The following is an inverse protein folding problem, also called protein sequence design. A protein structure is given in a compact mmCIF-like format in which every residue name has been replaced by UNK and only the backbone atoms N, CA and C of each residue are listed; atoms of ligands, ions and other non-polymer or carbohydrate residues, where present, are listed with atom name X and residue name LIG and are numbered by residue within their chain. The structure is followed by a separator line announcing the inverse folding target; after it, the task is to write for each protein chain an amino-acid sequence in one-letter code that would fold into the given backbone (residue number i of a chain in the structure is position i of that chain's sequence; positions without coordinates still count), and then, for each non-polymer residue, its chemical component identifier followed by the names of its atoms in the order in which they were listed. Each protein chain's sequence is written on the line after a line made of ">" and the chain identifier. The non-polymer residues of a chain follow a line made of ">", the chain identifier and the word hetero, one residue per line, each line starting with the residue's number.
data_IF_498511039809
#
_entry.id   IF_498511039809
#
_cell.length_a   1.000
_cell.length_b   1.000
_cell.length_c   1.000
_cell.angle_alpha   90.00
_cell.angle_beta   90.00
_cell.angle_gamma   90.00
#
_symmetry.space_group_name_H-M   'P 1'
#
loop_
_entity.id
_entity.type
_entity.pdbx_description
1 polymer ?
#
# COMPACT_ATOMS: atom_id res chain seq x y z
N UNK A 1 4.32 35.68 -6.52
CA UNK A 1 5.31 35.95 -5.46
C UNK A 1 5.06 35.11 -4.78
N UNK A 2 5.43 33.37 -4.95
CA UNK A 2 5.15 32.47 -4.12
C UNK A 2 6.10 32.98 -3.02
N UNK A 3 5.11 32.79 -1.71
CA UNK A 3 6.31 33.06 -0.06
C UNK A 3 7.01 31.32 0.52
N UNK A 4 7.91 31.49 0.02
CA UNK A 4 8.68 30.69 1.04
C UNK A 4 8.67 30.24 2.20
N UNK A 5 8.16 29.36 2.56
CA UNK A 5 7.98 29.36 4.06
C UNK A 5 9.13 29.26 5.05
N UNK A 6 9.17 29.50 6.27
CA UNK A 6 10.05 29.92 6.77
C UNK A 6 10.60 28.76 7.48
N UNK A 7 12.07 28.35 7.99
CA UNK A 7 12.81 27.44 8.91
C UNK A 7 11.59 26.27 9.36
N UNK A 8 11.51 26.99 10.69
CA UNK A 8 10.76 26.26 11.27
C UNK A 8 9.77 25.84 11.19
N UNK A 9 8.86 26.42 9.99
CA UNK A 9 7.83 25.50 9.34
C UNK A 9 8.49 24.40 8.03
N UNK A 10 9.21 24.47 8.04
CA UNK A 10 9.75 23.06 7.15
C UNK A 10 10.35 22.10 8.07
N UNK A 11 10.82 22.61 9.37
CA UNK A 11 11.20 21.56 10.09
C UNK A 11 9.55 20.75 10.96
N UNK A 12 8.81 21.80 11.13
CA UNK A 12 7.11 21.25 11.38
C UNK A 12 6.66 20.69 10.23
N UNK A 13 7.22 20.58 9.12
CA UNK A 13 6.49 20.02 7.90
C UNK A 13 7.33 18.85 7.80
N UNK A 14 8.29 18.64 8.27
CA UNK A 14 8.99 17.12 8.19
C UNK A 14 9.23 16.13 8.72
N UNK A 15 8.42 16.70 10.67
CA UNK A 15 7.41 16.06 11.49
C UNK A 15 5.95 16.05 11.00
N UNK A 16 5.43 16.19 9.78
CA UNK A 16 4.11 16.25 9.72
C UNK A 16 3.49 14.87 8.68
N UNK A 17 2.55 14.67 9.30
CA UNK A 17 1.82 13.17 8.49
C UNK A 17 1.60 13.64 7.37
N UNK A 18 1.10 15.03 7.14
CA UNK A 18 -0.14 15.72 6.21
C UNK A 18 1.30 15.86 4.86
N UNK A 19 1.38 15.01 3.61
CA UNK A 19 2.08 15.68 2.41
C UNK A 19 2.07 16.55 1.95
N UNK A 20 3.20 17.47 1.64
CA UNK A 20 3.15 19.12 1.02
C UNK A 20 2.67 18.70 -0.42
N UNK A 21 1.95 19.97 -1.08
CA UNK A 21 1.52 19.54 -2.05
C UNK A 21 2.19 19.27 -3.27
N UNK A 22 3.60 19.25 -3.04
CA UNK A 22 5.04 18.79 -4.40
C UNK A 22 4.75 17.59 -4.07
N UNK A 23 4.99 16.90 -2.78
CA UNK A 23 5.06 15.60 -2.31
C UNK A 23 3.89 14.78 -3.00
N UNK A 24 2.39 15.55 -2.46
CA UNK A 24 1.50 15.20 -3.48
C UNK A 24 1.51 14.64 -4.60
N UNK A 25 1.86 15.50 -5.45
CA UNK A 25 1.92 15.76 -6.67
C UNK A 25 3.02 14.65 -6.72
N UNK A 26 3.99 14.41 -6.67
CA UNK A 26 5.05 13.58 -6.80
C UNK A 26 5.09 12.13 -7.04
N UNK A 27 3.97 12.22 -5.70
CA UNK A 27 3.74 10.86 -5.14
C UNK A 27 2.48 10.28 -6.23
N UNK A 28 1.77 10.93 -6.47
CA UNK A 28 0.35 10.87 -7.53
C UNK A 28 0.93 10.56 -9.02
N UNK A 29 2.37 11.31 -9.34
CA UNK A 29 2.81 11.29 -10.76
C UNK A 29 3.69 9.52 -10.91
N UNK A 30 4.27 9.62 -9.45
CA UNK A 30 5.11 8.24 -9.73
C UNK A 30 4.04 7.39 -9.70
N UNK A 31 3.32 7.25 -8.88
CA UNK A 31 2.21 6.13 -8.55
C UNK A 31 1.20 5.91 -9.92
N UNK A 32 1.02 6.96 -10.62
CA UNK A 32 0.52 6.30 -12.10
C UNK A 32 1.20 5.59 -12.98
N UNK A 33 2.27 5.63 -12.89
CA UNK A 33 3.05 4.72 -13.36
C UNK A 33 3.17 3.30 -12.90
N UNK A 34 3.09 3.37 -11.79
CA UNK A 34 3.18 1.64 -11.27
C UNK A 34 1.46 1.01 -11.31
N UNK A 35 0.68 2.34 -11.17
CA UNK A 35 -0.70 1.58 -11.48
C UNK A 35 -1.10 1.46 -13.33
N UNK A 36 -0.29 1.98 -13.97
CA UNK A 36 -0.73 1.64 -15.42
C UNK A 36 -0.29 0.11 -15.34
N UNK A 37 0.24 -0.64 -14.77
CA UNK A 37 0.69 -1.94 -14.43
C UNK A 37 0.01 -2.97 -13.50
N UNK A 38 -1.15 -2.12 -13.02
CA UNK A 38 -1.76 -2.31 -11.67
C UNK A 38 -1.35 -4.10 -10.57
N UNK A 39 -2.07 -4.79 -12.30
CA UNK A 39 -1.62 -6.54 -11.80
C UNK A 39 -0.84 -7.36 -11.30
N UNK A 40 0.49 -6.81 -12.75
CA UNK A 40 1.82 -7.40 -12.68
C UNK A 40 2.57 -6.80 -11.67
N UNK A 41 2.80 -5.35 -11.27
CA UNK A 41 3.37 -5.07 -10.34
C UNK A 41 2.64 -5.21 -8.65
N UNK A 42 1.52 -5.24 -8.80
CA UNK A 42 1.16 -5.97 -7.36
C UNK A 42 1.32 -7.32 -6.85
N UNK A 43 1.29 -8.19 -8.28
CA UNK A 43 1.68 -9.81 -8.16
C UNK A 43 3.56 -9.77 -7.92
N UNK A 44 4.39 -8.66 -7.95
CA UNK A 44 5.62 -8.47 -8.01
C UNK A 44 6.19 -8.36 -6.33
N UNK A 45 4.83 -7.72 -5.93
CA UNK A 45 4.88 -6.88 -4.87
C UNK A 45 4.93 -7.84 -3.50
N UNK A 46 3.39 -8.73 -3.46
CA UNK A 46 3.53 -9.95 -2.92
C UNK A 46 4.08 -10.93 -2.84
N UNK A 47 4.76 -11.50 -4.11
CA UNK A 47 5.90 -12.54 -4.28
C UNK A 47 6.68 -12.14 -3.65
N UNK A 48 7.21 -11.11 -3.48
CA UNK A 48 8.46 -10.96 -2.85
C UNK A 48 8.56 -10.27 -1.81
N UNK A 49 6.92 -10.25 -0.78
CA UNK A 49 6.74 -10.18 0.55
C UNK A 49 6.44 -11.41 1.04
N UNK A 50 5.79 -12.53 0.38
CA UNK A 50 6.09 -13.44 0.78
C UNK A 50 7.54 -14.53 0.88
N UNK A 51 8.17 -14.57 -0.58
CA UNK A 51 9.71 -14.98 -0.48
C UNK A 51 10.22 -14.27 1.19
N UNK A 52 10.58 -12.65 1.47
CA UNK A 52 11.36 -12.37 2.42
C UNK A 52 10.28 -12.46 3.87
N UNK A 53 9.32 -13.24 3.99
CA UNK A 53 8.26 -13.11 5.03
C UNK A 53 7.39 -14.28 5.15
N UNK A 54 7.62 -15.58 5.12
CA UNK A 54 7.16 -16.45 4.80
C UNK A 54 6.29 -16.76 5.56
N UNK A 55 6.50 -16.34 6.62
CA UNK A 55 4.95 -16.62 7.87
C UNK A 55 4.00 -15.57 7.89
N UNK A 56 3.61 -14.55 6.79
CA UNK A 56 2.58 -13.77 6.50
C UNK A 56 1.93 -14.77 5.99
N UNK A 57 2.39 -15.58 5.00
CA UNK A 57 1.42 -16.43 4.34
C UNK A 57 0.52 -17.20 5.16
N UNK A 58 0.11 -17.59 6.22
CA UNK A 58 -0.28 -18.01 7.54
C UNK A 58 -1.79 -17.44 7.43
N UNK A 59 -1.87 -16.30 6.84
CA UNK A 59 -3.47 -15.60 7.15
C UNK A 59 -4.22 -15.52 5.58
N UNK A 60 -3.22 -16.16 4.19
CA UNK A 60 -3.77 -16.69 3.39
C UNK A 60 -4.04 -18.01 2.71
N UNK A 61 -5.25 -18.34 3.37
CA UNK A 61 -5.50 -19.91 3.46
C UNK A 61 -5.70 -20.49 1.88
N UNK A 62 -6.13 -19.66 1.18
CA UNK A 62 -5.91 -19.89 -0.33
C UNK A 62 -4.68 -20.39 -1.24
N UNK A 63 -3.43 -19.66 -0.70
CA UNK A 63 -2.28 -19.61 -1.11
C UNK A 63 -1.37 -20.48 -0.45
N UNK A 64 -1.35 -20.11 0.99
CA UNK A 64 -0.04 -20.56 2.46
C UNK A 64 0.44 -21.94 1.86
N UNK A 65 0.04 -22.85 0.40
CA UNK A 65 0.82 -24.14 0.56
C UNK A 65 1.43 -23.79 -0.30
N UNK A 66 1.75 -22.67 -1.00
CA UNK A 66 2.68 -22.17 -2.17
C UNK A 66 3.61 -22.03 -1.83
N UNK A 67 4.70 -22.90 -2.31
CA UNK A 67 6.37 -22.16 -1.90
C UNK A 67 7.61 -21.58 -3.03
N UNK A 68 6.83 -21.97 -3.83
CA UNK A 68 7.84 -21.70 -5.22
C UNK A 68 7.16 -20.30 -6.07
N UNK A 69 8.12 -19.23 -5.73
CA UNK A 69 7.66 -18.07 -6.70
C UNK A 69 7.13 -18.41 -7.57
N UNK A 70 7.62 -18.57 -9.11
CA UNK A 70 6.81 -19.35 -10.08
C UNK A 70 5.18 -19.69 -9.74
N UNK A 71 5.08 -20.33 -8.74
CA UNK A 71 3.68 -20.81 -8.93
C UNK A 71 2.81 -19.80 -7.97
N UNK A 72 3.16 -18.90 -7.05
CA UNK A 72 2.62 -17.67 -6.57
C UNK A 72 1.72 -16.40 -7.92
N UNK A 73 3.26 -16.23 -8.62
CA UNK A 73 3.05 -15.17 -9.45
C UNK A 73 1.87 -15.65 -10.82
N UNK A 74 1.66 -17.43 -10.44
CA UNK A 74 0.49 -17.90 -11.76
C UNK A 74 -0.21 -18.18 -11.15
N UNK A 75 -0.73 -18.21 -9.40
CA UNK A 75 -2.33 -17.98 -9.19
C UNK A 75 -3.05 -17.00 -9.17
N UNK A 76 -4.22 -17.39 -10.10
CA UNK A 76 -5.05 -16.68 -10.32
C UNK A 76 -5.91 -15.67 -8.70
N UNK A 77 -5.78 -16.34 -7.77
CA UNK A 77 -6.40 -15.96 -6.29
C UNK A 77 -4.95 -14.84 -5.37
N UNK A 78 -4.25 -15.04 -5.91
CA UNK A 78 -3.18 -14.16 -5.82
C UNK A 78 -3.07 -13.17 -6.35
N UNK A 79 -3.07 -13.13 -7.82
CA UNK A 79 -3.33 -11.97 -8.80
C UNK A 79 -4.56 -11.58 -8.34
N UNK A 80 -5.48 -11.72 -8.17
CA UNK A 80 -7.07 -11.11 -7.94
C UNK A 80 -6.81 -10.15 -6.31
N UNK A 81 -5.90 -10.58 -5.64
CA UNK A 81 -5.76 -10.11 -4.06
C UNK A 81 -4.59 -8.78 -4.59
N UNK A 82 -3.39 -8.95 -5.43
CA UNK A 82 -2.67 -8.17 -6.00
C UNK A 82 -3.27 -7.01 -6.18
N UNK A 83 -4.47 -7.16 -7.21
CA UNK A 83 -5.47 -6.19 -7.72
C UNK A 83 -6.11 -5.48 -6.78
N UNK A 84 -6.57 -5.73 -5.80
CA UNK A 84 -7.64 -5.43 -4.67
C UNK A 84 -6.80 -4.42 -3.76
N UNK A 85 -5.36 -5.01 -3.72
CA UNK A 85 -4.44 -4.42 -2.50
C UNK A 85 -3.69 -2.90 -3.52
N UNK A 86 -3.65 -2.98 -4.82
CA UNK A 86 -3.59 -1.97 -5.70
C UNK A 86 -4.56 -0.84 -5.67
N UNK A 87 -5.67 -1.27 -6.14
CA UNK A 87 -7.07 -0.82 -6.18
C UNK A 87 -7.10 0.03 -4.94
N UNK A 88 -7.15 -0.26 -3.41
CA UNK A 88 -7.26 -0.05 -2.42
C UNK A 88 -6.30 1.21 -2.44
N UNK A 89 -5.16 0.89 -2.34
CA UNK A 89 -3.42 2.24 -2.34
C UNK A 89 -3.73 3.32 -3.33
N UNK A 90 -4.15 2.71 -4.25
CA UNK A 90 -4.57 4.02 -5.63
C UNK A 90 -5.91 4.93 -4.82
N UNK A 91 -6.58 4.33 -4.48
CA UNK A 91 -7.98 5.52 -3.75
C UNK A 91 -7.35 6.11 -2.94
N UNK A 92 -6.07 5.75 -1.93
CA UNK A 92 -5.76 6.84 -1.09
C UNK A 92 -5.09 7.38 -1.76
N UNK A 93 -4.00 6.97 -2.84
CA UNK A 93 -3.40 8.33 -3.53
C UNK A 93 -3.91 9.37 -4.29
N UNK A 94 -5.03 8.64 -5.12
CA UNK A 94 -5.79 9.90 -5.09
C UNK A 94 -6.43 10.60 -4.46
N UNK A 95 -6.54 10.56 -3.61
CA UNK A 95 -7.32 10.99 -2.72
C UNK A 95 -6.24 11.71 -1.61
N UNK A 96 -4.85 12.05 -1.76
CA UNK A 96 -4.17 12.25 -0.80
C UNK A 96 -4.43 13.64 -0.30
N UNK A 97 -5.46 14.09 -0.91
CA UNK A 97 -5.90 15.88 -0.69
C UNK A 97 -7.03 16.08 0.19
N UNK A 98 -7.04 14.81 0.48
CA UNK A 98 -8.50 14.79 1.65
C UNK A 98 -8.10 13.69 2.55
N UNK A 99 -8.02 14.50 3.64
CA UNK A 99 -7.25 13.47 4.78
C UNK A 99 -8.60 13.31 5.40
N UNK A 100 -9.99 12.85 5.59
CA UNK A 100 -10.78 12.31 5.90
C UNK A 100 -11.17 11.05 5.08
N UNK A 101 -11.22 11.61 3.43
CA UNK A 101 -11.47 10.31 2.83
C UNK A 101 -10.23 8.92 2.97
N UNK A 102 -8.86 9.69 3.33
CA UNK A 102 -8.03 8.90 3.28
C UNK A 102 -8.00 8.15 4.49
N UNK A 103 -8.05 8.31 6.15
CA UNK A 103 -8.38 7.92 7.44
C UNK A 103 -9.84 6.88 7.07
N UNK A 104 -10.89 7.30 6.14
CA UNK A 104 -11.97 6.42 6.27
C UNK A 104 -11.76 5.10 5.14
N UNK A 105 -10.87 5.27 4.07
CA UNK A 105 -10.43 3.87 3.60
C UNK A 105 -9.57 3.05 4.27
N UNK A 106 -8.50 3.73 5.17
CA UNK A 106 -7.55 3.16 5.88
C UNK A 106 -8.29 2.52 7.25
N UNK A 107 -9.39 3.27 7.53
CA UNK A 107 -9.69 2.66 9.13
C UNK A 107 -10.34 1.30 8.85
N UNK A 108 -11.47 1.28 7.08
CA UNK A 108 -11.63 0.54 6.81
C UNK A 108 -11.18 -0.81 6.45
N UNK A 109 -10.61 -0.49 5.81
CA UNK A 109 -8.99 -1.76 5.74
C UNK A 109 -8.76 -2.55 6.81
N UNK A 110 -7.77 -1.20 7.81
CA UNK A 110 -7.13 -1.62 9.13
C UNK A 110 -8.22 -2.43 9.69
N UNK A 111 -9.66 -2.07 9.77
CA UNK A 111 -10.79 -3.29 10.85
C UNK A 111 -10.74 -4.43 9.88
N UNK A 112 -10.44 -4.11 8.58
CA UNK A 112 -10.82 -5.58 8.09
C UNK A 112 -10.25 -6.46 8.27
N UNK A 113 -8.81 -6.19 8.19
CA UNK A 113 -7.14 -6.75 8.56
C UNK A 113 -7.28 -7.30 10.24
N UNK A 114 -7.75 -6.77 11.26
CA UNK A 114 -7.40 -6.66 12.51
C UNK A 114 -8.86 -7.87 12.71
N UNK A 115 -9.66 -7.64 12.58
CA UNK A 115 -10.99 -8.17 12.87
C UNK A 115 -11.29 -9.66 12.18
N UNK A 116 -11.36 -9.39 10.76
CA UNK A 116 -11.92 -10.53 10.07
C UNK A 116 -10.57 -11.12 9.81
N UNK A 117 -9.91 -11.01 9.08
CA UNK A 117 -8.66 -11.43 8.63
C UNK A 117 -7.35 -11.70 9.98
N UNK A 118 -7.59 -11.06 10.46
CA UNK A 118 -6.70 -11.36 12.44
C UNK A 118 -4.81 -10.92 11.92
N UNK A 119 -4.73 -10.41 11.28
CA UNK A 119 -3.26 -10.14 10.40
C UNK A 119 -2.26 -9.37 11.96
N UNK A 120 -1.22 -9.88 12.00
CA UNK A 120 -0.26 -8.84 12.94
C UNK A 120 -0.34 -7.35 12.16
N UNK A 121 -0.16 -6.22 12.87
CA UNK A 121 -0.01 -5.43 12.11
C UNK A 121 1.18 -5.05 11.78
N UNK A 122 2.27 -5.78 12.41
CA UNK A 122 3.83 -5.73 11.58
C UNK A 122 3.97 -5.90 10.52
N UNK A 123 2.96 -6.89 9.73
CA UNK A 123 3.30 -7.10 8.25
C UNK A 123 2.69 -5.89 7.17
N UNK A 124 1.81 -4.60 7.72
CA UNK A 124 1.64 -3.71 6.93
C UNK A 124 3.11 -2.93 7.03
N UNK A 125 4.15 -2.27 8.04
CA UNK A 125 4.71 -1.94 8.08
C UNK A 125 5.97 -2.73 6.90
N UNK A 126 6.00 -4.28 6.60
CA UNK A 126 7.19 -4.94 5.61
C UNK A 126 6.44 -5.02 4.70
N UNK A 127 5.42 -5.12 4.03
CA UNK A 127 4.41 -5.35 3.17
C UNK A 127 4.48 -3.92 1.98
N UNK A 128 5.15 -2.35 2.80
CA UNK A 128 5.39 -1.16 2.18
C UNK A 128 6.63 -0.99 1.96
#
# INVERSE_FOLDING_TARGET
>A
MEKVPGEMEIERRERSEELSEAERKAVQATWARLYANCEDVGVAILVRFFVNFPSSKQYFSQFKHMVEPLEMERSPQLRKHACRIMGALNTVVENLHDPDKVSSVLALLGKAHALKHKVEPVYFKVCT
#
